data_IF_988150442160
#
_entry.id   IF_988150442160
#
_cell.length_a   1.000
_cell.length_b   1.000
_cell.length_c   1.000
_cell.angle_alpha   90.00
_cell.angle_beta   90.00
_cell.angle_gamma   90.00
#
_symmetry.space_group_name_H-M   'P 1'
#
loop_
_entity.id
_entity.type
_entity.pdbx_description
1 polymer ?
#
# COMPACT_ATOMS: atom_id res chain seq x y z
N UNK A 1 4.73 -15.23 -5.39
CA UNK A 1 3.63 -14.32 -6.46
C UNK A 1 3.33 -12.78 -6.46
N UNK A 2 3.74 -12.11 -7.22
CA UNK A 2 3.22 -10.62 -7.26
C UNK A 2 2.16 -9.98 -7.71
N UNK A 3 1.31 -9.41 -6.86
CA UNK A 3 0.29 -8.62 -7.03
C UNK A 3 0.43 -6.70 -7.45
N UNK A 4 0.51 -6.52 -8.53
CA UNK A 4 0.02 -5.00 -9.02
C UNK A 4 -0.49 -4.39 -8.72
N UNK A 5 -0.65 -3.39 -8.12
CA UNK A 5 -2.33 -2.35 -8.28
C UNK A 5 -1.69 -0.93 -8.75
N UNK A 6 -2.53 -0.56 -9.37
CA UNK A 6 -2.87 0.73 -9.55
C UNK A 6 -2.96 1.89 -8.66
N UNK A 7 -2.49 3.37 -8.54
CA UNK A 7 -1.95 3.87 -7.33
C UNK A 7 -3.13 5.01 -7.85
N UNK A 8 -4.14 5.22 -6.80
CA UNK A 8 -5.08 6.11 -6.52
C UNK A 8 -4.59 7.35 -6.99
N UNK A 9 -5.72 8.49 -7.89
CA UNK A 9 -5.58 9.43 -8.67
C UNK A 9 -5.74 10.61 -7.81
N UNK A 10 -6.39 10.55 -6.61
CA UNK A 10 -6.56 11.35 -5.69
C UNK A 10 -5.53 11.81 -4.99
N UNK A 11 -5.99 13.61 -4.17
CA UNK A 11 -4.90 13.94 -3.88
C UNK A 11 -4.31 13.77 -2.92
N UNK A 12 -4.88 12.71 -1.80
CA UNK A 12 -5.17 11.91 -0.46
C UNK A 12 -3.62 11.29 -0.44
N UNK A 13 -4.19 10.38 -1.78
CA UNK A 13 -2.87 9.13 -2.13
C UNK A 13 -1.42 9.60 -2.57
N UNK A 14 -0.20 9.49 -1.69
CA UNK A 14 1.08 9.48 -2.40
C UNK A 14 1.83 8.39 -2.03
N UNK A 15 1.94 7.49 -2.98
CA UNK A 15 3.12 6.20 -2.93
C UNK A 15 4.19 6.55 -1.74
N UNK A 16 4.89 7.44 -1.71
CA UNK A 16 5.85 7.07 -0.53
C UNK A 16 5.21 7.36 0.58
N UNK A 17 4.29 7.81 1.08
CA UNK A 17 3.25 8.12 2.17
C UNK A 17 3.48 6.61 2.74
N UNK A 18 2.20 6.13 1.84
CA UNK A 18 2.02 4.95 1.87
C UNK A 18 2.70 3.79 1.81
N UNK A 19 3.46 3.92 1.42
CA UNK A 19 4.69 2.99 1.84
C UNK A 19 6.07 3.03 3.51
N UNK A 20 6.24 4.00 3.52
CA UNK A 20 6.24 4.53 5.15
C UNK A 20 5.48 3.87 6.14
N UNK A 21 4.34 4.60 5.76
CA UNK A 21 3.15 3.94 6.81
C UNK A 21 2.96 2.45 6.92
N UNK A 22 3.01 2.03 5.77
CA UNK A 22 3.07 0.15 6.15
C UNK A 22 4.44 -0.31 6.41
N UNK A 23 5.43 0.21 5.95
CA UNK A 23 6.18 -0.34 6.31
C UNK A 23 7.01 -0.43 7.78
N UNK A 24 6.04 0.64 8.62
CA UNK A 24 6.30 0.99 9.92
C UNK A 24 5.11 0.05 10.69
N UNK A 25 3.96 -0.49 10.07
CA UNK A 25 3.54 -1.58 10.91
C UNK A 25 4.16 -2.93 10.32
N UNK A 26 5.48 -2.86 9.61
CA UNK A 26 5.89 -4.30 9.02
C UNK A 26 5.73 -4.33 7.90
N UNK A 27 4.94 -4.07 7.05
CA UNK A 27 4.54 -4.28 5.79
C UNK A 27 5.17 -3.54 4.87
N UNK A 28 6.15 -4.26 3.49
CA UNK A 28 7.31 -4.28 2.30
C UNK A 28 6.02 -3.70 1.33
N UNK A 29 5.92 -2.76 0.85
CA UNK A 29 5.37 -2.99 -0.89
C UNK A 29 6.11 -2.03 -1.88
N UNK A 30 6.52 -2.08 -3.08
CA UNK A 30 7.37 -1.51 -4.18
C UNK A 30 6.68 -0.55 -5.04
N UNK A 31 7.18 -0.08 -4.97
CA UNK A 31 6.91 1.00 -6.50
C UNK A 31 7.37 0.68 -7.87
N UNK A 32 6.08 0.20 -8.69
CA UNK A 32 5.75 -0.02 -10.31
C UNK A 32 6.84 1.13 -10.95
N UNK A 33 7.34 -0.17 -12.18
CA UNK A 33 8.24 0.95 -12.94
C UNK A 33 7.31 1.61 -14.20
N UNK A 34 6.06 1.49 -14.14
CA UNK A 34 5.45 2.12 -15.11
C UNK A 34 5.11 4.00 -15.20
N UNK A 35 5.42 4.50 -16.31
CA UNK A 35 5.88 5.80 -16.28
C UNK A 35 4.80 6.75 -16.76
N UNK A 36 2.96 6.29 -16.69
CA UNK A 36 2.15 6.98 -17.28
C UNK A 36 1.08 6.98 -16.17
N UNK A 37 0.93 5.95 -15.29
CA UNK A 37 -0.28 5.91 -14.22
C UNK A 37 1.02 4.88 -13.37
N UNK A 38 1.41 5.85 -11.99
CA UNK A 38 1.91 5.33 -11.04
C UNK A 38 1.02 3.93 -10.34
N UNK A 39 1.98 2.99 -10.47
CA UNK A 39 1.58 1.53 -10.30
C UNK A 39 2.11 0.82 -8.45
N UNK A 40 2.13 0.20 -7.95
CA UNK A 40 2.53 -0.42 -6.68
C UNK A 40 2.70 -1.62 -6.49
N UNK A 41 3.21 -2.61 -5.82
CA UNK A 41 3.58 -4.08 -5.96
C UNK A 41 3.77 -4.39 -4.67
N UNK A 42 2.96 -5.45 -4.49
CA UNK A 42 2.98 -6.20 -3.18
C UNK A 42 3.45 -7.63 -3.35
N UNK A 43 4.52 -7.85 -2.65
CA UNK A 43 5.30 -9.19 -2.43
C UNK A 43 4.60 -10.41 -2.05
N UNK A 44 3.84 -11.32 -2.50
CA UNK A 44 3.21 -12.37 -2.13
C UNK A 44 3.92 -14.16 -2.51
N UNK A 45 5.33 -13.39 -1.80
CA UNK A 45 6.30 -14.89 -1.81
C UNK A 45 6.76 -15.13 -0.71
N UNK A 46 6.71 -16.77 -0.86
CA UNK A 46 7.44 -17.61 0.35
C UNK A 46 5.81 -17.94 1.03
N UNK A 47 6.45 -18.32 2.47
CA UNK A 47 5.35 -18.90 3.42
C UNK A 47 4.19 -18.11 3.55
N UNK A 48 3.38 -16.95 2.98
CA UNK A 48 2.39 -16.42 3.51
C UNK A 48 0.89 -16.82 3.27
N UNK A 49 1.04 -16.90 4.52
CA UNK A 49 -0.43 -17.40 5.38
C UNK A 49 -1.98 -16.54 5.09
N UNK A 50 -3.16 -17.10 5.04
CA UNK A 50 -4.65 -16.09 5.13
C UNK A 50 -4.29 -14.96 6.21
N UNK A 51 -3.84 -15.42 7.44
CA UNK A 51 -3.63 -14.87 8.49
C UNK A 51 -2.65 -13.45 8.44
N UNK A 52 -1.57 -13.46 7.75
CA UNK A 52 -0.31 -12.70 7.22
C UNK A 52 -1.42 -11.44 6.27
N UNK A 53 -1.99 -11.79 5.46
CA UNK A 53 -2.79 -11.42 4.21
C UNK A 53 -3.92 -10.53 4.50
N UNK A 54 -4.86 -11.27 5.65
CA UNK A 54 -5.77 -10.14 6.71
C UNK A 54 -5.31 -9.31 7.23
N UNK A 55 -3.76 -9.86 7.97
CA UNK A 55 -3.10 -8.66 9.14
C UNK A 55 -2.63 -7.39 8.11
N UNK A 56 -2.30 -7.38 6.28
CA UNK A 56 -1.89 -6.45 5.50
C UNK A 56 -3.20 -5.29 5.04
N UNK A 57 -4.27 -6.61 4.95
CA UNK A 57 -4.95 -5.87 4.15
C UNK A 57 -5.93 -4.98 5.56
N UNK A 58 -6.07 -5.00 6.91
CA UNK A 58 -6.43 -4.36 8.00
C UNK A 58 -5.59 -3.14 7.93
N UNK A 59 -4.17 -3.14 8.10
CA UNK A 59 -2.73 -2.35 8.08
C UNK A 59 -2.93 -1.24 6.94
N UNK A 60 -3.32 -1.73 5.66
CA UNK A 60 -3.83 -0.58 4.57
C UNK A 60 -4.79 -0.17 4.21
N UNK A 61 -5.66 -0.53 5.06
CA UNK A 61 -7.09 -0.20 5.82
C UNK A 61 -7.22 1.27 6.72
N UNK A 62 -6.35 1.21 7.57
CA UNK A 62 -6.53 2.02 8.44
C UNK A 62 -4.88 3.48 7.89
N UNK A 63 -4.01 2.49 7.25
CA UNK A 63 -3.34 3.99 6.33
C UNK A 63 -4.24 4.56 5.31
N UNK A 64 -5.20 3.78 4.71
CA UNK A 64 -5.80 4.91 3.71
C UNK A 64 -6.80 5.32 4.46
N UNK A 65 -7.53 5.46 5.45
CA UNK A 65 -8.27 5.89 6.42
C UNK A 65 -7.81 7.60 7.01
N UNK A 66 -6.34 7.05 7.53
CA UNK A 66 -5.91 8.21 8.40
C UNK A 66 -5.53 9.41 7.30
N UNK A 67 -4.64 8.60 6.04
CA UNK A 67 -3.96 9.43 4.67
C UNK A 67 -5.39 10.71 4.37
N UNK A 68 -6.94 9.76 3.80
CA UNK A 68 -8.12 10.74 3.78
C UNK A 68 -8.45 11.83 4.70
N UNK A 69 -8.26 11.19 6.06
CA UNK A 69 -8.41 12.14 7.05
C UNK A 69 -7.23 13.84 7.39
N UNK A 70 -5.96 13.31 6.76
CA UNK A 70 -5.42 14.24 6.78
C UNK A 70 -5.23 15.15 5.53
N UNK A 71 -6.17 15.13 4.69
CA UNK A 71 -6.48 15.89 3.27
C UNK A 71 -7.58 17.03 4.10
N UNK A 72 -8.55 16.79 4.53
CA UNK A 72 -9.64 17.19 5.13
C UNK A 72 -9.16 18.14 6.10
N UNK A 73 -8.36 18.35 7.13
CA UNK A 73 -7.20 18.67 8.19
C UNK A 73 -6.88 19.75 7.66
#
# INVERSE_FOLDING_TARGET
MIASFVEPQERWFAFPAFYEALRARGFAIYAGKMTGRGTFRVGVIGAIDPATIDAFLLAAGEVVSEMKQKVIS
#
